data_IF_709391281204
#
_entry.id   IF_709391281204
#
_cell.length_a   1.000
_cell.length_b   1.000
_cell.length_c   1.000
_cell.angle_alpha   90.00
_cell.angle_beta   90.00
_cell.angle_gamma   90.00
#
_symmetry.space_group_name_H-M   'P 1'
#
loop_
_entity.id
_entity.type
_entity.pdbx_description
1 polymer ?
#
# COMPACT_ATOMS: atom_id res chain seq x y z
N UNK A 1 -40.67 40.00 -100.41
CA UNK A 1 -40.93 40.02 -99.14
C UNK A 1 -42.02 39.34 -98.55
N UNK A 2 -42.30 38.90 -97.31
CA UNK A 2 -41.42 38.29 -96.32
C UNK A 2 -41.74 37.50 -95.97
N UNK A 3 -40.70 36.57 -95.17
CA UNK A 3 -40.93 35.46 -94.05
C UNK A 3 -42.66 34.33 -93.91
N UNK A 4 -42.33 33.12 -93.22
CA UNK A 4 -41.02 32.37 -92.54
C UNK A 4 -41.51 31.36 -92.03
N UNK A 5 -40.36 30.39 -91.39
CA UNK A 5 -40.62 29.81 -90.57
C UNK A 5 -41.40 28.12 -90.30
N UNK A 6 -40.80 27.19 -90.80
CA UNK A 6 -40.81 25.63 -89.78
C UNK A 6 -40.70 25.29 -88.78
N UNK A 7 -41.88 24.73 -87.66
CA UNK A 7 -41.59 24.37 -86.66
C UNK A 7 -41.04 22.80 -86.64
N UNK A 8 -39.70 22.51 -86.43
CA UNK A 8 -39.57 20.91 -85.82
C UNK A 8 -40.04 21.55 -84.21
N UNK A 9 -40.40 20.55 -83.85
CA UNK A 9 -40.59 19.75 -82.73
C UNK A 9 -39.95 18.84 -82.01
N UNK A 10 -38.60 19.01 -81.32
CA UNK A 10 -37.78 17.76 -80.46
C UNK A 10 -38.15 17.09 -80.25
N UNK A 11 -37.91 15.35 -80.35
CA UNK A 11 -37.93 14.28 -79.58
C UNK A 11 -37.89 14.69 -78.22
N UNK A 12 -38.69 14.23 -76.88
CA UNK A 12 -39.11 14.00 -75.51
C UNK A 12 -37.42 13.04 -75.55
N UNK A 13 -36.79 13.11 -74.38
CA UNK A 13 -35.80 12.16 -74.02
C UNK A 13 -36.35 11.73 -72.62
N UNK A 14 -36.13 10.19 -72.51
CA UNK A 14 -37.06 9.38 -71.32
C UNK A 14 -35.75 9.40 -70.44
N UNK A 15 -35.37 10.30 -69.45
CA UNK A 15 -34.67 10.19 -68.17
C UNK A 15 -35.14 9.23 -67.35
N UNK A 16 -34.01 7.82 -67.49
CA UNK A 16 -34.14 6.59 -66.31
C UNK A 16 -33.65 6.73 -64.74
N UNK A 17 -34.76 6.42 -64.30
CA UNK A 17 -34.52 7.22 -62.46
C UNK A 17 -33.07 6.45 -61.94
N UNK A 18 -32.22 7.56 -61.55
CA UNK A 18 -31.34 6.77 -60.83
C UNK A 18 -31.53 6.14 -59.90
N UNK A 19 -30.82 4.46 -59.53
CA UNK A 19 -31.41 4.14 -58.57
C UNK A 19 -30.48 4.57 -57.30
N UNK A 20 -30.88 4.96 -56.26
CA UNK A 20 -30.17 5.02 -54.93
C UNK A 20 -29.31 4.18 -54.74
N UNK A 21 -28.06 4.15 -54.31
CA UNK A 21 -27.56 2.93 -53.06
C UNK A 21 -28.25 3.25 -52.09
N UNK A 22 -28.17 2.24 -50.95
CA UNK A 22 -28.38 2.44 -49.93
C UNK A 22 -27.02 3.03 -49.36
N UNK A 23 -26.76 4.15 -48.23
CA UNK A 23 -25.98 4.03 -48.08
C UNK A 23 -25.29 3.43 -46.95
N UNK A 24 -24.09 2.78 -47.23
CA UNK A 24 -23.93 2.00 -46.00
C UNK A 24 -23.49 2.83 -44.82
N UNK A 25 -24.10 2.29 -43.78
CA UNK A 25 -24.28 3.03 -42.74
C UNK A 25 -22.48 1.92 -41.83
N UNK A 26 -21.72 2.98 -42.09
CA UNK A 26 -20.48 2.49 -41.69
C UNK A 26 -20.76 2.88 -40.17
N UNK A 27 -20.93 1.71 -39.38
CA UNK A 27 -20.90 2.31 -37.88
C UNK A 27 -19.42 2.03 -37.50
N UNK A 28 -18.81 3.06 -37.30
CA UNK A 28 -17.33 3.48 -37.07
C UNK A 28 -16.86 2.63 -35.78
N UNK A 29 -15.90 1.41 -36.40
CA UNK A 29 -15.27 0.32 -34.94
C UNK A 29 -14.62 1.15 -34.07
N UNK A 30 -14.55 2.25 -34.18
CA UNK A 30 -13.61 2.84 -32.57
C UNK A 30 -15.17 3.00 -31.55
N UNK A 31 -16.26 2.93 -31.78
CA UNK A 31 -17.10 2.76 -30.32
C UNK A 31 -16.80 1.33 -29.67
N UNK A 32 -16.29 0.38 -30.45
CA UNK A 32 -16.36 -1.20 -29.74
C UNK A 32 -15.30 -1.20 -29.07
N UNK A 33 -13.87 -0.60 -29.82
CA UNK A 33 -12.71 -0.31 -28.83
C UNK A 33 -12.63 -0.01 -27.29
N UNK A 34 -13.86 1.26 -27.42
CA UNK A 34 -13.82 2.21 -26.20
C UNK A 34 -14.38 1.25 -24.91
N UNK A 35 -15.64 0.76 -25.60
CA UNK A 35 -16.25 -0.22 -24.67
C UNK A 35 -15.60 -1.30 -23.72
N UNK A 36 -14.91 -1.71 -24.85
CA UNK A 36 -13.59 -3.05 -24.35
C UNK A 36 -12.72 -2.43 -23.38
N UNK A 37 -12.29 -1.20 -23.51
CA UNK A 37 -10.88 -0.46 -22.48
C UNK A 37 -11.91 -0.53 -21.34
N UNK A 38 -13.49 0.69 -21.21
CA UNK A 38 -13.80 0.99 -19.93
C UNK A 38 -14.11 -0.35 -19.03
N UNK A 39 -14.59 -1.53 -19.85
CA UNK A 39 -14.92 -3.13 -19.39
C UNK A 39 -13.61 -3.09 -18.59
N UNK A 40 -12.16 -3.29 -18.97
CA UNK A 40 -11.30 -3.78 -18.82
C UNK A 40 -10.53 -3.00 -17.78
N UNK A 41 -10.52 -1.70 -18.00
CA UNK A 41 -10.19 -0.74 -16.46
C UNK A 41 -11.16 -1.13 -15.73
N UNK A 42 -12.37 -1.25 -15.27
CA UNK A 42 -13.22 -1.29 -14.37
C UNK A 42 -12.70 -2.92 -13.42
N UNK A 43 -12.96 -3.51 -14.05
CA UNK A 43 -12.86 -4.85 -13.59
C UNK A 43 -10.67 -4.76 -13.60
N UNK A 44 -9.95 -4.17 -13.62
CA UNK A 44 -8.67 -3.94 -13.41
C UNK A 44 -8.76 -3.08 -11.69
N UNK A 45 -9.41 -2.01 -11.89
CA UNK A 45 -9.67 -1.07 -10.36
C UNK A 45 -10.23 -1.88 -9.26
N UNK A 46 -11.05 -2.87 -10.19
CA UNK A 46 -11.93 -3.33 -8.51
C UNK A 46 -10.90 -4.36 -8.01
N UNK A 47 -10.39 -5.40 -8.78
CA UNK A 47 -9.18 -6.32 -9.01
C UNK A 47 -8.46 -5.53 -7.68
N UNK A 48 -7.54 -4.70 -8.13
CA UNK A 48 -6.57 -4.01 -7.31
C UNK A 48 -7.55 -3.30 -5.72
N UNK A 49 -8.38 -2.98 -5.79
CA UNK A 49 -8.96 -2.35 -4.69
C UNK A 49 -9.30 -3.52 -3.34
N UNK A 50 -9.87 -4.71 -4.54
CA UNK A 50 -9.70 -6.01 -3.36
C UNK A 50 -8.65 -6.78 -2.86
N UNK A 51 -7.77 -6.85 -3.80
CA UNK A 51 -6.22 -6.82 -3.21
C UNK A 51 -5.75 -5.79 -2.11
N UNK A 52 -5.98 -4.68 -2.22
CA UNK A 52 -5.30 -3.94 -1.04
C UNK A 52 -6.74 -4.36 0.14
N UNK A 53 -7.54 -4.26 0.18
CA UNK A 53 -8.33 -4.79 1.36
C UNK A 53 -7.87 -6.10 2.06
N UNK A 54 -8.29 -7.25 1.12
CA UNK A 54 -7.17 -8.43 2.03
C UNK A 54 -6.25 -8.39 2.16
N UNK A 55 -4.83 -8.02 1.71
CA UNK A 55 -3.63 -7.63 2.30
C UNK A 55 -3.80 -6.67 3.54
N UNK A 56 -4.63 -5.70 3.09
CA UNK A 56 -4.87 -4.96 4.70
C UNK A 56 -5.60 -6.11 5.86
N UNK A 57 -6.37 -6.76 5.37
CA UNK A 57 -7.08 -7.75 6.33
C UNK A 57 -5.90 -8.80 7.18
N UNK A 58 -5.35 -9.38 6.23
CA UNK A 58 -4.16 -10.33 6.40
C UNK A 58 -3.23 -9.56 7.77
N UNK A 59 -2.53 -8.42 7.22
CA UNK A 59 -1.97 -7.73 7.65
C UNK A 59 -1.99 -7.43 9.37
N UNK A 60 -3.27 -7.36 9.57
CA UNK A 60 -3.87 -7.06 10.74
C UNK A 60 -4.16 -8.57 11.51
N UNK A 61 -4.79 -9.01 10.95
CA UNK A 61 -4.69 -10.13 11.53
C UNK A 61 -3.11 -11.09 11.82
N UNK A 62 -2.09 -10.51 11.05
CA UNK A 62 -1.30 -11.30 11.54
C UNK A 62 -0.41 -10.42 12.53
N UNK A 63 -0.48 -9.05 12.33
CA UNK A 63 0.04 -8.25 13.68
C UNK A 63 -1.04 -8.62 14.94
N UNK A 64 -2.24 -9.02 15.29
CA UNK A 64 -2.60 -8.82 16.19
C UNK A 64 -2.34 -10.31 16.90
N UNK A 65 -2.57 -11.45 15.65
CA UNK A 65 -2.14 -12.69 16.36
C UNK A 65 -0.98 -12.74 17.14
N UNK A 66 0.18 -12.10 15.82
CA UNK A 66 1.80 -11.95 16.60
C UNK A 66 1.84 -11.00 18.14
N UNK A 67 0.67 -10.13 18.34
CA UNK A 67 1.13 -9.34 19.36
C UNK A 67 0.24 -10.04 20.62
N UNK A 68 -0.73 -10.97 20.14
CA UNK A 68 -1.19 -11.61 21.23
C UNK A 68 -0.53 -12.86 21.80
N UNK A 69 0.01 -13.77 20.73
CA UNK A 69 1.01 -15.31 21.24
C UNK A 69 2.27 -14.27 21.60
N UNK A 70 2.88 -13.77 21.13
CA UNK A 70 4.08 -13.03 21.48
C UNK A 70 5.13 -13.83 22.06
N UNK A 71 5.53 -15.15 21.40
CA UNK A 71 6.41 -16.07 21.86
C UNK A 71 7.93 -15.96 22.90
N UNK A 72 7.51 -14.57 22.34
CA UNK A 72 8.51 -14.37 23.23
C UNK A 72 8.56 -12.84 23.56
N UNK A 73 9.01 -11.97 24.92
CA UNK A 73 8.90 -10.98 25.56
C UNK A 73 9.27 -9.71 24.19
N UNK A 74 8.28 -9.12 23.42
CA UNK A 74 8.59 -8.20 22.60
C UNK A 74 9.41 -8.71 21.06
N UNK A 75 9.48 -9.77 20.87
CA UNK A 75 8.95 -10.48 19.76
C UNK A 75 7.93 -10.64 19.02
N UNK A 76 7.69 -9.47 18.48
CA UNK A 76 6.34 -9.14 17.46
C UNK A 76 6.61 -8.78 15.94
N UNK A 77 5.63 -9.40 14.85
CA UNK A 77 5.15 -8.53 13.47
C UNK A 77 5.37 -7.38 13.74
N UNK A 78 5.02 -6.58 14.77
CA UNK A 78 4.33 -5.09 14.49
C UNK A 78 5.12 -4.40 13.68
N UNK A 79 6.54 -4.33 13.99
CA UNK A 79 7.30 -3.49 12.59
C UNK A 79 7.71 -3.47 11.74
N UNK A 80 7.46 -4.68 11.50
CA UNK A 80 7.52 -5.74 9.97
C UNK A 80 5.94 -5.08 9.47
N UNK A 81 5.12 -5.47 10.19
CA UNK A 81 3.84 -4.94 9.23
C UNK A 81 3.92 -3.88 8.91
N UNK A 82 3.97 -2.83 10.14
CA UNK A 82 4.18 -0.99 9.86
C UNK A 82 5.26 -0.62 8.25
N UNK A 83 6.44 -1.38 8.84
CA UNK A 83 7.43 -1.24 7.27
C UNK A 83 7.12 -1.84 6.02
N UNK A 84 6.10 -2.50 5.92
CA UNK A 84 5.78 -3.28 4.76
C UNK A 84 4.02 -2.70 4.83
N UNK A 85 3.27 -1.93 5.69
CA UNK A 85 1.91 -1.43 4.94
C UNK A 85 2.84 0.11 4.22
N UNK A 86 3.83 0.35 4.61
CA UNK A 86 4.10 1.78 4.08
C UNK A 86 4.44 1.48 2.79
N UNK A 87 5.14 0.30 2.29
CA UNK A 87 5.86 0.02 0.96
C UNK A 87 4.77 0.12 0.33
N UNK A 88 3.32 -0.83 0.85
CA UNK A 88 2.48 -1.66 -0.42
C UNK A 88 1.63 -0.66 -0.91
N UNK A 89 0.88 -0.05 0.47
CA UNK A 89 0.02 0.71 0.49
C UNK A 89 0.26 2.21 -0.23
N UNK A 90 -0.10 2.89 -1.33
CA UNK A 90 0.10 3.87 -2.24
C UNK A 90 -0.99 5.50 -1.37
N UNK A 91 -2.01 5.02 -0.56
CA UNK A 91 -2.68 5.76 0.01
C UNK A 91 -2.25 5.76 1.61
N UNK A 92 -1.74 6.69 1.70
CA UNK A 92 -0.72 7.67 3.18
C UNK A 92 -2.22 6.88 4.42
N UNK A 93 -3.39 7.24 4.32
CA UNK A 93 -4.10 6.88 5.53
C UNK A 93 -4.20 5.27 5.71
N UNK A 94 -4.53 4.30 4.42
CA UNK A 94 -4.25 3.07 4.79
C UNK A 94 -3.52 2.38 5.39
N UNK A 95 -1.93 2.63 5.01
CA UNK A 95 -0.56 2.50 5.35
C UNK A 95 -1.05 2.57 7.37
N UNK A 96 -1.15 3.90 7.83
CA UNK A 96 -1.28 4.56 8.94
C UNK A 96 -2.32 3.64 9.57
N UNK A 97 -3.44 3.44 8.91
CA UNK A 97 -4.36 2.43 9.75
C UNK A 97 -4.63 1.04 9.89
N UNK A 98 -3.45 0.25 9.46
CA UNK A 98 -3.15 -0.85 9.65
C UNK A 98 -2.28 -1.16 11.15
N UNK A 99 -1.47 -0.43 11.51
CA UNK A 99 -0.61 -0.78 12.79
C UNK A 99 -1.56 0.33 13.69
N UNK A 100 -2.52 1.14 13.72
CA UNK A 100 -3.22 1.98 14.68
C UNK A 100 -4.67 0.71 14.86
N UNK A 101 -4.87 -0.35 13.67
CA UNK A 101 -6.16 -0.79 13.94
C UNK A 101 -5.82 -1.90 14.37
N UNK A 102 -4.25 -2.50 14.52
CA UNK A 102 -3.58 -4.28 14.85
C UNK A 102 -3.98 -3.78 16.67
N UNK A 103 -3.23 -2.36 16.86
CA UNK A 103 -3.55 -1.46 18.33
C UNK A 103 -5.09 -1.85 19.31
N UNK A 104 -5.84 -0.50 18.55
CA UNK A 104 -7.38 -1.02 18.61
C UNK A 104 -7.99 -2.73 19.14
N UNK A 105 -7.75 -2.94 18.06
CA UNK A 105 -8.37 -4.25 18.18
C UNK A 105 -7.63 -5.16 19.10
N UNK A 106 -6.15 -5.11 19.19
CA UNK A 106 -5.38 -6.04 20.66
C UNK A 106 -5.58 -5.49 21.81
N UNK A 107 -5.77 -4.11 21.86
CA UNK A 107 -5.37 -3.77 23.34
C UNK A 107 -6.58 -4.30 24.10
N UNK A 108 -8.11 -4.47 23.10
CA UNK A 108 -9.36 -4.88 23.78
C UNK A 108 -9.17 -6.13 24.74
N UNK A 109 -8.11 -6.61 24.25
CA UNK A 109 -7.60 -8.62 24.99
C UNK A 109 -6.55 -8.16 25.88
N UNK A 110 -5.96 -7.19 26.06
CA UNK A 110 -4.59 -7.13 26.43
C UNK A 110 -4.59 -6.08 27.53
N UNK A 111 -4.54 -5.81 28.73
CA UNK A 111 -3.97 -5.46 29.77
C UNK A 111 -3.89 -3.80 29.63
N UNK A 112 -5.09 -2.69 30.07
CA UNK A 112 -5.16 -1.33 29.82
C UNK A 112 -3.85 -0.99 30.39
N UNK A 113 -3.24 0.17 29.40
CA UNK A 113 -1.95 1.14 29.76
C UNK A 113 -2.12 2.01 30.65
N UNK A 114 -1.27 2.00 32.14
CA UNK A 114 -1.38 2.61 33.50
C UNK A 114 -1.31 4.06 33.24
N UNK A 115 -1.01 4.79 32.01
CA UNK A 115 -0.55 5.70 31.87
C UNK A 115 -1.30 6.06 30.34
N UNK A 116 -1.92 7.12 30.17
CA UNK A 116 -2.83 7.43 28.63
C UNK A 116 -1.55 7.85 27.69
N UNK A 117 -0.50 8.83 28.42
CA UNK A 117 0.31 9.45 27.37
C UNK A 117 1.29 8.27 27.03
N UNK A 118 1.71 7.05 27.78
CA UNK A 118 2.28 5.96 27.39
C UNK A 118 1.95 5.54 26.08
N UNK A 119 0.44 4.99 26.73
CA UNK A 119 -0.33 4.66 25.60
C UNK A 119 -0.10 5.79 23.97
N UNK A 120 -0.26 6.67 23.90
CA UNK A 120 0.01 7.73 23.03
C UNK A 120 1.22 7.12 22.12
N UNK A 121 2.36 7.51 23.30
CA UNK A 121 3.76 7.18 22.43
C UNK A 121 3.97 6.20 21.81
N UNK A 122 3.21 4.71 22.39
CA UNK A 122 3.43 3.92 21.73
C UNK A 122 2.49 3.23 20.64
N UNK A 123 1.53 4.05 20.53
CA UNK A 123 0.99 4.28 18.98
C UNK A 123 1.43 5.00 18.08
N UNK A 124 2.10 6.07 18.49
CA UNK A 124 3.14 6.95 17.75
C UNK A 124 4.28 5.87 17.49
N UNK A 125 5.09 5.63 18.13
CA UNK A 125 5.94 5.05 17.91
C UNK A 125 6.36 3.84 17.06
N UNK A 126 4.72 2.60 16.92
CA UNK A 126 4.18 2.43 15.81
C UNK A 126 3.92 2.49 14.96
N UNK A 127 3.53 3.49 14.63
CA UNK A 127 3.59 4.41 13.55
C UNK A 127 4.15 4.78 12.48
N UNK A 128 5.22 4.99 13.11
CA UNK A 128 6.37 5.46 12.64
C UNK A 128 7.31 4.69 11.92
N UNK A 129 7.23 3.32 12.00
CA UNK A 129 7.99 2.57 10.97
C UNK A 129 6.95 2.44 9.41
N UNK A 130 6.00 3.17 9.51
CA UNK A 130 4.97 3.05 8.28
C UNK A 130 5.96 4.34 6.95
N UNK A 131 6.63 5.09 7.44
CA UNK A 131 7.59 6.61 6.76
C UNK A 131 8.89 5.68 6.33
N UNK A 132 9.67 4.83 7.05
CA UNK A 132 10.46 3.61 6.69
C UNK A 132 10.09 3.10 5.40
N UNK A 133 8.35 2.44 5.21
CA UNK A 133 8.06 1.84 4.61
C UNK A 133 7.53 2.90 3.08
N UNK A 134 7.45 3.62 3.05
CA UNK A 134 7.30 5.31 2.12
C UNK A 134 8.62 4.81 1.24
N UNK A 135 10.14 5.25 2.47
CA UNK A 135 11.35 5.45 2.06
C UNK A 135 11.88 4.45 1.01
N UNK A 136 11.32 3.05 1.89
CA UNK A 136 11.82 1.79 0.45
C UNK A 136 10.69 1.70 -0.63
N UNK A 137 9.63 1.90 -0.77
CA UNK A 137 9.08 1.98 -1.83
C UNK A 137 10.06 2.84 -2.87
N UNK A 138 10.63 4.10 -2.39
CA UNK A 138 11.31 4.42 -3.94
C UNK A 138 12.58 3.66 -4.35
N UNK A 139 13.30 2.99 -3.31
CA UNK A 139 13.89 2.15 -3.49
C UNK A 139 14.73 0.81 -2.79
N UNK A 140 14.08 0.03 -3.06
CA UNK A 140 14.44 -1.29 -2.36
C UNK A 140 15.48 -2.08 -2.44
N UNK A 141 16.15 -1.91 -1.20
CA UNK A 141 17.57 -3.71 -1.82
C UNK A 141 17.39 -4.16 -0.06
N UNK A 142 18.17 -5.49 -0.44
CA UNK A 142 18.59 -6.18 0.69
C UNK A 142 19.25 -5.61 2.04
N UNK A 143 20.53 -4.47 1.13
CA UNK A 143 20.90 -3.54 2.75
C UNK A 143 20.16 -2.89 3.03
N UNK A 144 19.04 -1.90 2.52
CA UNK A 144 18.27 -0.95 2.71
C UNK A 144 17.49 -1.69 4.15
N UNK A 145 16.94 -2.75 3.57
CA UNK A 145 15.98 -4.06 4.33
C UNK A 145 15.93 -3.87 5.68
N UNK A 146 17.63 -4.58 5.92
CA UNK A 146 18.57 -5.10 6.70
C UNK A 146 19.19 -3.60 7.74
N UNK A 147 18.81 -2.71 7.61
CA UNK A 147 18.98 -1.30 8.29
C UNK A 147 17.75 -1.32 8.64
N UNK A 148 17.17 -0.95 7.41
CA UNK A 148 15.65 -0.38 8.21
C UNK A 148 14.74 -1.45 8.91
N UNK A 149 15.02 -2.77 8.98
CA UNK A 149 14.45 -3.56 10.46
C UNK A 149 15.02 -3.16 11.63
N UNK A 150 16.17 -2.59 11.72
CA UNK A 150 16.40 -1.97 12.99
C UNK A 150 16.02 -0.90 13.82
N UNK A 151 15.81 0.39 12.65
CA UNK A 151 15.11 1.46 13.43
C UNK A 151 14.37 1.36 14.29
N UNK A 152 13.25 0.78 13.48
CA UNK A 152 12.11 1.02 14.65
C UNK A 152 11.89 0.32 16.26
N UNK A 153 12.81 -0.36 16.61
CA UNK A 153 13.13 -1.09 17.81
C UNK A 153 14.12 -0.09 18.67
N UNK A 154 14.95 0.84 17.43
CA UNK A 154 15.77 1.84 18.56
C UNK A 154 15.01 2.42 18.79
N UNK A 155 14.15 3.17 17.84
CA UNK A 155 13.25 4.37 17.83
C UNK A 155 11.80 4.03 19.37
N UNK A 156 11.87 2.82 19.45
CA UNK A 156 10.25 2.23 20.04
C UNK A 156 11.08 2.33 21.39
N UNK A 157 12.18 1.80 21.73
CA UNK A 157 13.22 1.52 22.89
C UNK A 157 13.38 2.73 23.86
N UNK A 158 13.98 4.01 22.99
CA UNK A 158 14.32 5.24 23.36
C UNK A 158 12.80 5.79 23.85
N UNK A 159 11.66 5.78 22.89
CA UNK A 159 10.43 6.85 22.64
C UNK A 159 9.87 5.80 24.19
N UNK A 160 9.33 4.64 24.26
CA UNK A 160 8.63 4.24 24.88
C UNK A 160 9.17 4.19 26.83
N UNK A 161 10.92 3.76 26.39
CA UNK A 161 11.22 3.64 27.84
C UNK A 161 10.98 5.31 28.53
N UNK A 162 11.64 6.49 27.93
CA UNK A 162 11.60 7.80 28.40
C UNK A 162 10.00 8.27 29.01
N UNK A 163 9.20 7.78 27.97
CA UNK A 163 7.60 7.86 28.34
C UNK A 163 7.16 6.93 29.98
N UNK A 164 7.68 6.04 30.21
CA UNK A 164 7.24 5.23 31.13
C UNK A 164 8.10 5.87 32.20
N UNK A 165 9.71 6.01 32.16
CA UNK A 165 10.40 6.62 32.83
C UNK A 165 9.61 8.32 33.72
N UNK A 166 9.15 9.05 32.22
CA UNK A 166 8.41 10.33 33.17
C UNK A 166 7.20 10.39 33.63
N UNK A 167 6.76 9.42 32.98
CA UNK A 167 4.63 9.56 32.84
C UNK A 167 4.01 8.77 33.82
N UNK A 168 5.22 7.17 34.58
CA UNK A 168 4.75 6.65 35.27
C UNK A 168 5.33 6.65 36.46
N UNK A 169 4.98 6.56 37.39
CA UNK A 169 6.01 6.67 38.89
C UNK A 169 6.96 5.23 39.47
N UNK A 170 6.87 4.73 38.24
CA UNK A 170 7.66 3.18 38.63
C UNK A 170 9.06 3.39 38.63
N UNK A 171 9.89 4.36 38.41
CA UNK A 171 11.16 4.57 39.12
C UNK A 171 11.14 6.33 39.35
N UNK A 172 12.25 6.73 40.30
CA UNK A 172 12.48 8.16 40.41
C UNK A 172 12.61 8.90 39.44
N UNK A 173 12.26 9.93 39.43
CA UNK A 173 12.08 11.07 38.53
C UNK A 173 13.72 11.74 38.33
N UNK A 174 14.79 10.59 38.57
CA UNK A 174 16.31 11.17 38.18
C UNK A 174 16.83 10.58 37.30
N UNK A 175 18.35 10.78 37.12
CA UNK A 175 19.41 10.05 36.17
C UNK A 175 19.34 9.11 36.38
N UNK A 176 19.30 8.71 37.74
CA UNK A 176 19.66 7.40 38.25
C UNK A 176 18.74 6.48 37.70
N UNK A 177 17.33 6.79 38.32
CA UNK A 177 15.95 6.29 37.86
C UNK A 177 15.77 6.49 36.01
N UNK A 178 16.22 6.81 35.56
CA UNK A 178 16.25 7.09 33.90
C UNK A 178 16.92 5.70 33.25
N UNK A 179 18.50 5.52 33.82
CA UNK A 179 19.00 4.65 33.67
C UNK A 179 19.03 3.28 33.89
N UNK A 180 18.49 3.10 35.53
CA UNK A 180 17.89 1.95 35.98
C UNK A 180 16.01 1.65 34.74
N UNK A 181 15.44 2.33 34.14
CA UNK A 181 14.20 2.27 33.51
C UNK A 181 14.90 1.62 32.05
N UNK A 182 16.30 2.19 31.71
CA UNK A 182 16.78 1.69 30.49
C UNK A 182 17.38 0.54 30.54
N UNK A 183 17.93 0.31 31.78
CA UNK A 183 18.72 -0.68 32.04
C UNK A 183 17.84 -2.43 32.07
N UNK A 184 16.94 -2.20 33.10
CA UNK A 184 15.53 -3.13 32.88
C UNK A 184 15.44 -3.19 31.33
N UNK A 185 14.83 -2.47 30.21
CA UNK A 185 14.48 -2.30 29.05
C UNK A 185 15.27 -3.11 28.14
N UNK A 186 16.83 -3.30 28.20
CA UNK A 186 18.10 -4.04 27.86
C UNK A 186 17.47 -5.55 27.12
N UNK A 187 16.94 -6.23 28.28
CA UNK A 187 16.48 -7.67 27.31
C UNK A 187 15.45 -7.79 26.28
N UNK A 188 14.63 -6.89 26.43
CA UNK A 188 12.89 -6.62 25.63
C UNK A 188 13.95 -5.94 24.53
N UNK A 189 14.72 -4.99 24.46
CA UNK A 189 15.35 -4.25 23.03
C UNK A 189 15.96 -5.37 22.71
N UNK A 190 17.04 -6.38 22.76
CA UNK A 190 17.09 -7.47 22.23
C UNK A 190 16.32 -8.40 21.64
N UNK A 191 15.47 -8.56 22.08
CA UNK A 191 14.56 -9.70 21.54
C UNK A 191 13.89 -8.77 20.22
N UNK A 192 13.47 -7.87 20.72
CA UNK A 192 12.59 -6.88 19.87
C UNK A 192 13.40 -6.50 18.08
N UNK A 193 15.04 -6.44 18.39
CA UNK A 193 15.55 -6.39 17.17
C UNK A 193 15.73 -7.46 16.26
N UNK A 194 15.95 -8.72 16.86
CA UNK A 194 16.10 -9.71 16.31
C UNK A 194 14.75 -10.17 15.96
N UNK A 195 13.26 -9.61 16.75
CA UNK A 195 12.10 -9.74 16.16
C UNK A 195 11.86 -9.31 14.98
N UNK A 196 12.47 -7.98 15.27
CA UNK A 196 12.39 -7.18 13.46
C UNK A 196 12.97 -7.78 12.65
N UNK A 197 14.04 -7.84 12.59
CA UNK A 197 14.60 -8.21 11.61
C UNK A 197 13.86 -9.52 11.09
N UNK A 198 13.87 -10.99 11.87
CA UNK A 198 12.84 -12.09 11.60
C UNK A 198 11.74 -11.97 10.70
N UNK A 199 10.60 -10.85 11.22
CA UNK A 199 9.46 -10.78 10.20
C UNK A 199 10.06 -9.95 9.14
N UNK A 200 10.69 -8.58 9.03
CA UNK A 200 10.88 -7.92 7.93
C UNK A 200 11.59 -9.13 7.26
N UNK A 201 12.18 -10.03 7.69
CA UNK A 201 12.75 -10.85 6.15
C UNK A 201 11.62 -12.06 5.93
N UNK A 202 10.59 -12.47 6.90
CA UNK A 202 9.58 -13.14 6.42
C UNK A 202 8.70 -12.87 5.60
N UNK A 203 8.34 -11.26 6.14
CA UNK A 203 6.80 -10.38 5.67
C UNK A 203 7.06 -10.03 3.78
N UNK A 204 8.96 -9.74 3.87
CA UNK A 204 9.12 -9.19 2.66
C UNK A 204 9.41 -10.37 1.68
N UNK A 205 10.40 -11.19 2.40
CA UNK A 205 10.80 -12.61 1.80
C UNK A 205 9.60 -13.53 1.64
N UNK A 206 8.44 -13.16 2.07
CA UNK A 206 7.05 -13.84 1.14
C UNK A 206 6.30 -13.15 0.66
N UNK A 207 6.22 -12.06 0.60
CA UNK A 207 5.94 -10.94 -0.37
C UNK A 207 6.29 -11.66 -1.94
N UNK A 208 8.26 -11.36 -1.79
CA UNK A 208 8.87 -11.31 -2.89
C UNK A 208 8.71 -12.85 -3.59
N UNK A 209 8.22 -14.14 -2.97
CA UNK A 209 7.82 -15.24 -3.38
C UNK A 209 6.30 -15.42 -3.90
N UNK A 210 5.78 -14.66 -3.58
CA UNK A 210 4.31 -14.72 -4.05
C UNK A 210 4.26 -13.79 -5.26
N UNK A 211 4.92 -12.53 -5.37
CA UNK A 211 5.51 -11.69 -6.65
C UNK A 211 5.83 -12.45 -7.64
N UNK A 212 6.23 -13.69 -7.21
CA UNK A 212 7.26 -14.74 -8.63
C UNK A 212 8.96 -14.24 -8.54
N UNK A 213 8.89 -13.32 -8.10
CA UNK A 213 10.55 -12.33 -7.58
C UNK A 213 11.23 -13.36 -6.82
N UNK A 214 12.15 -14.08 -6.92
CA UNK A 214 13.09 -14.82 -6.81
C UNK A 214 14.01 -13.75 -6.64
N UNK A 215 14.40 -13.28 -7.52
CA UNK A 215 15.81 -12.80 -8.13
C UNK A 215 15.60 -10.96 -8.07
N UNK A 216 15.02 -10.61 -7.75
CA UNK A 216 15.09 -8.97 -8.04
C UNK A 216 14.97 -7.80 -7.04
N UNK A 217 15.48 -8.33 -5.85
CA UNK A 217 15.20 -7.55 -4.60
C UNK A 217 16.44 -6.28 -4.91
N UNK A 218 17.33 -6.84 -6.43
CA UNK A 218 18.46 -5.90 -6.04
C UNK A 218 18.37 -5.44 -7.41
N UNK A 219 17.22 -5.30 -8.27
CA UNK A 219 17.38 -4.19 -9.44
C UNK A 219 15.86 -4.07 -9.52
N UNK A 220 15.58 -2.86 -9.34
CA UNK A 220 14.19 -1.79 -10.31
C UNK A 220 14.02 -0.67 -9.98
N UNK A 221 14.08 0.04 -10.68
CA UNK A 221 13.80 1.41 -11.13
C UNK A 221 12.78 0.80 -12.52
N UNK A 222 12.94 -0.31 -13.20
CA UNK A 222 12.28 -0.65 -13.96
C UNK A 222 10.50 -0.54 -13.99
N UNK A 223 10.63 -1.91 -12.84
CA UNK A 223 9.14 -2.39 -12.54
C UNK A 223 8.19 -1.62 -12.05
N UNK A 224 8.41 -0.10 -11.65
CA UNK A 224 7.72 0.31 -11.29
C UNK A 224 6.67 1.29 -11.86
N UNK A 225 7.04 1.34 -13.08
CA UNK A 225 6.72 1.90 -14.50
C UNK A 225 5.69 0.61 -15.06
N UNK A 226 5.33 -0.45 -14.88
CA UNK A 226 4.53 -1.55 -15.28
C UNK A 226 3.35 -2.17 -14.47
N UNK A 227 3.50 -1.07 -13.03
CA UNK A 227 2.84 -1.31 -11.87
C UNK A 227 1.75 0.30 -11.91
N UNK A 228 2.42 0.99 -12.57
CA UNK A 228 1.73 2.19 -11.96
C UNK A 228 2.30 2.94 -13.31
N UNK A 229 1.44 2.91 -14.36
CA UNK A 229 1.90 3.78 -15.95
C UNK A 229 1.77 5.34 -15.52
N UNK A 230 0.80 5.93 -14.61
CA UNK A 230 0.30 7.11 -14.43
C UNK A 230 1.21 8.23 -13.10
N UNK A 231 2.16 7.56 -12.70
CA UNK A 231 2.98 8.28 -11.39
C UNK A 231 4.22 9.05 -12.44
#
# INVERSE_FOLDING_TARGET
MPTGRQAVLAAVPTSEPARAEPSRCEIPLAHWSLVGQEKREGTKVERNWLISVWVFCLLVVVGVTGRLLEPAWCFTPLAAVAIFSGYFFANRSAAMLVPLTIMAISDVWLPAYRHPGVMAVVYVALVAPVSIGWALQRRTSLVRLGVFSLLPAVVFFLTTNLAVWRLEAIYPHTPAGLLACYGAAVPFFRTMLAGDVFYVAVVFGGYALAAGWAGGLVATDRARRLINPLA
#
